data_IF_131044445849
#
_entry.id   IF_131044445849
#
_cell.length_a   1.000
_cell.length_b   1.000
_cell.length_c   1.000
_cell.angle_alpha   90.00
_cell.angle_beta   90.00
_cell.angle_gamma   90.00
#
_symmetry.space_group_name_H-M   'P 1'
#
loop_
_entity.id
_entity.type
_entity.pdbx_description
1 polymer ?
#
# COMPACT_ATOMS: atom_id res chain seq x y z
N UNK A 1 19.45 -20.25 19.38
CA UNK A 1 19.14 -19.17 18.23
C UNK A 1 18.10 -18.81 18.51
N UNK A 2 18.27 -17.55 19.36
CA UNK A 2 16.79 -16.26 19.63
C UNK A 2 17.01 -15.72 18.47
N UNK A 3 16.15 -15.78 17.38
CA UNK A 3 15.91 -14.76 16.26
C UNK A 3 15.07 -13.33 17.07
N UNK A 4 16.08 -12.74 17.16
CA UNK A 4 15.46 -11.25 17.89
C UNK A 4 14.78 -10.63 16.57
N UNK A 5 13.68 -10.48 16.69
CA UNK A 5 12.22 -10.06 16.10
C UNK A 5 12.45 -8.43 16.18
N UNK A 6 13.27 -7.68 15.33
CA UNK A 6 12.86 -6.28 15.34
C UNK A 6 11.80 -5.82 14.80
N UNK A 7 10.83 -5.85 15.82
CA UNK A 7 9.81 -4.95 15.92
C UNK A 7 10.46 -3.37 16.27
N UNK A 8 10.94 -2.89 14.92
CA UNK A 8 10.86 -1.70 14.60
C UNK A 8 9.64 -0.60 15.40
N UNK A 9 9.48 -0.50 16.73
CA UNK A 9 8.48 0.43 17.34
C UNK A 9 9.20 1.53 17.50
N UNK A 10 8.82 2.27 16.36
CA UNK A 10 8.83 3.86 16.52
C UNK A 10 7.74 4.86 16.99
N UNK A 11 8.06 5.41 18.39
CA UNK A 11 7.23 6.08 19.27
C UNK A 11 5.70 6.74 18.65
N UNK A 12 4.49 6.61 18.76
CA UNK A 12 3.31 7.92 18.58
C UNK A 12 3.74 8.84 18.84
N UNK A 13 3.88 9.42 17.84
CA UNK A 13 3.57 10.94 17.97
C UNK A 13 2.18 10.80 16.97
N UNK A 14 0.99 11.38 17.00
CA UNK A 14 -0.54 11.81 16.32
C UNK A 14 0.01 12.34 14.74
N UNK A 15 0.13 11.49 13.97
CA UNK A 15 0.12 12.32 12.95
C UNK A 15 -1.43 13.10 12.88
N UNK A 16 -1.44 14.29 12.88
CA UNK A 16 -2.63 15.28 12.86
C UNK A 16 -3.01 14.97 11.27
N UNK A 17 -4.13 14.68 11.06
CA UNK A 17 -5.05 14.52 9.80
C UNK A 17 -4.35 15.65 8.83
N UNK A 18 -4.36 16.69 8.79
CA UNK A 18 -3.85 17.80 8.22
C UNK A 18 -2.28 18.07 8.32
N UNK A 19 -1.61 17.33 8.08
CA UNK A 19 -0.46 16.97 8.09
C UNK A 19 0.03 15.93 7.17
N UNK A 20 -0.88 14.98 6.80
CA UNK A 20 -0.94 13.78 5.94
C UNK A 20 -0.55 14.58 4.15
N UNK A 21 0.70 14.85 3.64
CA UNK A 21 0.76 15.03 2.18
C UNK A 21 1.00 14.00 1.15
N UNK A 22 0.52 12.67 1.67
CA UNK A 22 0.53 11.54 0.72
C UNK A 22 0.09 10.31 1.35
N UNK A 23 -0.16 9.53 0.44
CA UNK A 23 -1.11 8.34 1.27
C UNK A 23 -0.37 7.14 -0.26
N UNK A 24 0.12 6.31 0.31
CA UNK A 24 0.67 5.21 -0.71
C UNK A 24 0.22 3.56 0.00
N UNK A 25 -0.63 3.21 -0.81
CA UNK A 25 -0.91 1.95 -1.19
C UNK A 25 0.03 0.94 -2.04
N UNK A 26 0.36 0.27 -1.57
CA UNK A 26 1.40 -1.53 -2.14
C UNK A 26 0.43 -2.30 -2.14
N UNK A 27 0.69 -3.55 -3.24
CA UNK A 27 0.28 -4.61 -3.18
C UNK A 27 1.46 -5.74 -3.77
N UNK A 28 1.70 -6.52 -3.53
CA UNK A 28 2.32 -7.80 -4.01
C UNK A 28 1.44 -9.15 -3.66
N UNK A 29 1.95 -9.92 -4.75
CA UNK A 29 1.64 -11.64 -4.37
C UNK A 29 2.74 -12.05 -4.25
N UNK A 30 2.96 -13.15 -3.84
CA UNK A 30 4.09 -14.20 -3.28
C UNK A 30 4.03 -15.04 -4.51
N UNK A 31 2.98 -15.44 -5.03
CA UNK A 31 3.44 -16.72 -6.43
C UNK A 31 3.41 -15.61 -8.11
N UNK A 32 3.74 -14.35 -7.91
CA UNK A 32 3.50 -13.65 -8.95
C UNK A 32 4.89 -13.66 -9.83
N UNK A 33 5.73 -14.03 -9.08
CA UNK A 33 7.38 -14.16 -9.39
C UNK A 33 7.63 -13.19 -8.54
N UNK A 34 9.40 -12.94 -8.08
CA UNK A 34 10.09 -11.61 -7.65
C UNK A 34 10.30 -10.44 -7.44
N UNK A 35 9.76 -9.64 -7.03
CA UNK A 35 9.45 -8.04 -6.98
C UNK A 35 8.25 -7.82 -7.89
N UNK A 36 7.08 -8.59 -8.28
CA UNK A 36 5.89 -8.29 -9.16
C UNK A 36 4.74 -7.33 -7.77
N UNK A 37 4.74 -6.03 -7.91
CA UNK A 37 4.11 -4.93 -7.10
C UNK A 37 3.25 -4.18 -7.89
N UNK A 38 2.04 -3.56 -7.80
CA UNK A 38 1.35 -2.29 -7.37
C UNK A 38 1.42 -1.29 -6.66
N UNK A 39 1.52 -0.12 -7.05
CA UNK A 39 1.27 0.91 -6.11
C UNK A 39 0.76 1.98 -6.91
N UNK A 40 -0.10 2.69 -5.57
CA UNK A 40 -0.79 3.49 -5.80
C UNK A 40 -0.57 4.87 -4.47
N UNK A 41 -0.42 6.03 -5.34
CA UNK A 41 0.22 7.19 -4.65
C UNK A 41 -0.65 8.36 -4.77
N UNK A 42 -1.10 9.08 -3.66
CA UNK A 42 -2.36 9.89 -3.65
C UNK A 42 -1.20 11.04 -2.94
N UNK A 43 -1.10 12.25 -3.54
CA UNK A 43 -0.18 12.99 -3.40
C UNK A 43 -0.86 14.74 -3.74
N UNK A 44 -1.02 15.64 -3.14
CA UNK A 44 -1.56 17.28 -3.79
C UNK A 44 -0.46 17.01 -4.84
N UNK A 45 -0.86 17.74 -6.27
CA UNK A 45 0.15 18.63 -7.27
C UNK A 45 0.54 19.53 -6.86
N UNK A 46 -0.33 20.36 -6.12
CA UNK A 46 0.35 21.65 -5.45
C UNK A 46 -0.79 22.08 -4.34
N UNK A 47 -0.88 22.86 -3.29
CA UNK A 47 -1.61 23.35 -2.12
C UNK A 47 -3.25 23.07 -3.09
N UNK A 48 -4.39 22.89 -2.48
CA UNK A 48 -5.46 22.66 -2.88
C UNK A 48 -5.65 22.08 -4.25
N UNK A 49 -4.86 21.16 -5.25
CA UNK A 49 -4.93 20.32 -5.94
C UNK A 49 -4.54 19.25 -5.65
N UNK A 50 -5.59 18.21 -5.54
CA UNK A 50 -5.40 16.72 -5.13
C UNK A 50 -5.17 15.99 -6.68
N UNK A 51 -3.87 15.49 -7.14
CA UNK A 51 -3.47 14.32 -7.93
C UNK A 51 -3.18 13.17 -7.23
N UNK A 52 -4.16 12.22 -8.34
CA UNK A 52 -3.46 10.75 -7.45
C UNK A 52 -2.29 10.37 -8.26
N UNK A 53 -1.60 9.69 -8.43
CA UNK A 53 -0.52 9.32 -9.60
C UNK A 53 -0.29 7.56 -9.21
N UNK A 54 -0.99 7.08 -10.25
CA UNK A 54 -0.46 5.92 -10.03
C UNK A 54 0.74 5.06 -10.47
N UNK A 55 1.57 4.41 -9.90
CA UNK A 55 2.96 3.84 -10.26
C UNK A 55 2.59 2.34 -10.27
N UNK A 56 2.56 1.50 -11.25
CA UNK A 56 2.53 0.17 -11.58
C UNK A 56 4.20 -0.19 -11.08
N UNK A 57 4.74 -0.92 -10.72
CA UNK A 57 6.31 -1.25 -10.56
C UNK A 57 6.45 -2.55 -10.91
N UNK A 58 7.24 -3.30 -12.00
CA UNK A 58 7.44 -4.79 -12.19
C UNK A 58 9.02 -4.82 -11.94
N UNK A 59 9.50 -5.78 -11.20
CA UNK A 59 10.69 -5.87 -11.33
C UNK A 59 10.59 -7.83 -11.32
N UNK A 60 11.34 -8.79 -12.13
CA UNK A 60 11.43 -9.61 -11.85
C UNK A 60 13.31 -9.50 -11.70
N UNK A 61 13.99 -10.43 -10.43
CA UNK A 61 15.62 -10.48 -10.15
C UNK A 61 15.48 -11.75 -10.70
N UNK A 62 16.69 -12.16 -10.94
CA UNK A 62 17.76 -12.31 -10.12
C UNK A 62 19.46 -11.88 -10.89
N UNK A 63 20.20 -11.42 -9.81
CA UNK A 63 20.98 -10.85 -10.34
C UNK A 63 22.07 -11.91 -11.67
N UNK A 64 22.02 -13.18 -11.68
CA UNK A 64 22.67 -13.96 -12.45
C UNK A 64 21.84 -14.75 -13.59
N UNK A 65 20.50 -14.08 -14.14
CA UNK A 65 20.33 -14.52 -15.03
C UNK A 65 20.55 -13.81 -16.69
N UNK A 66 21.02 -14.15 -17.21
CA UNK A 66 21.99 -13.76 -18.43
C UNK A 66 20.56 -12.96 -19.39
N UNK A 67 21.50 -11.90 -19.99
CA UNK A 67 20.69 -10.22 -20.15
C UNK A 67 20.40 -10.25 -21.85
N UNK A 68 20.62 -11.86 -22.20
CA UNK A 68 19.52 -11.83 -23.53
C UNK A 68 18.33 -12.96 -23.71
N UNK A 69 17.27 -12.84 -22.30
CA UNK A 69 16.12 -13.40 -22.61
C UNK A 69 15.70 -11.97 -22.71
N UNK A 70 15.11 -11.84 -24.23
CA UNK A 70 13.80 -11.62 -24.99
C UNK A 70 12.54 -11.65 -24.50
N UNK A 71 12.53 -10.89 -23.53
CA UNK A 71 10.13 -10.91 -22.63
C UNK A 71 10.19 -9.70 -22.02
N UNK A 72 11.79 -9.25 -21.47
CA UNK A 72 11.61 -8.37 -19.98
C UNK A 72 11.39 -6.84 -20.77
N UNK A 73 9.80 -6.28 -20.24
CA UNK A 73 9.03 -5.06 -21.09
C UNK A 73 9.57 -4.28 -19.10
N UNK A 74 9.80 -3.06 -19.94
CA UNK A 74 9.92 -2.50 -18.50
C UNK A 74 8.52 -1.72 -17.49
N UNK A 75 8.65 -1.37 -16.53
CA UNK A 75 7.77 -1.03 -15.89
C UNK A 75 6.91 0.32 -16.25
N UNK A 76 5.46 -0.39 -16.26
CA UNK A 76 4.45 0.70 -16.86
C UNK A 76 4.10 1.63 -15.48
N UNK A 77 5.17 2.54 -15.83
CA UNK A 77 4.71 4.09 -14.70
C UNK A 77 3.83 4.63 -15.37
N UNK A 78 2.40 4.28 -15.72
CA UNK A 78 1.81 5.23 -16.56
C UNK A 78 0.27 4.94 -15.66
N UNK A 79 -0.79 6.23 -14.99
CA UNK A 79 -1.63 6.63 -15.09
C UNK A 79 -1.62 7.99 -13.86
N UNK A 80 -2.18 9.38 -14.26
CA UNK A 80 -2.10 10.09 -13.44
C UNK A 80 -3.84 9.91 -13.65
N UNK A 81 -4.80 10.12 -12.65
CA UNK A 81 -5.97 10.52 -12.09
C UNK A 81 -6.74 11.64 -11.46
N UNK A 82 -7.28 12.43 -11.07
CA UNK A 82 -8.08 13.33 -10.39
C UNK A 82 -9.10 12.97 -9.95
N UNK A 83 -8.95 13.02 -8.28
CA UNK A 83 -9.26 12.65 -7.24
C UNK A 83 -9.81 14.24 -6.54
N UNK A 84 -10.98 14.76 -6.26
CA UNK A 84 -11.09 15.93 -5.47
C UNK A 84 -11.26 15.72 -4.52
N UNK A 85 -11.19 17.31 -3.91
CA UNK A 85 -11.26 17.32 -2.49
C UNK A 85 -12.15 17.00 -1.34
N UNK A 86 -13.37 16.54 -1.81
CA UNK A 86 -14.25 15.70 -1.09
C UNK A 86 -13.67 13.79 -1.06
N UNK A 87 -13.32 13.21 -2.27
CA UNK A 87 -12.86 11.86 -1.90
C UNK A 87 -11.65 11.90 -1.72
N UNK A 88 -10.43 12.69 -1.40
CA UNK A 88 -9.45 12.65 -0.44
C UNK A 88 -9.86 12.83 0.75
N UNK A 89 -11.14 13.67 1.24
CA UNK A 89 -11.04 13.68 2.57
C UNK A 89 -11.30 12.10 3.19
N UNK A 90 -12.53 11.96 2.36
CA UNK A 90 -12.91 10.70 2.76
C UNK A 90 -11.77 9.44 3.20
N UNK A 91 -10.75 9.35 2.07
CA UNK A 91 -9.51 8.76 2.30
C UNK A 91 -8.59 8.96 3.87
N UNK A 92 -8.49 10.16 3.98
CA UNK A 92 -8.44 10.99 5.11
C UNK A 92 -8.93 10.14 6.59
N UNK A 93 -10.07 10.37 6.23
CA UNK A 93 -11.37 9.58 7.62
C UNK A 93 -11.22 8.40 7.56
N UNK A 94 -10.53 7.45 6.59
CA UNK A 94 -10.48 6.03 7.09
C UNK A 94 -8.90 5.76 7.34
N UNK A 95 -8.35 6.97 6.98
CA UNK A 95 -6.43 6.42 7.61
C UNK A 95 -6.16 6.76 8.91
N UNK A 96 -6.85 7.80 9.30
CA UNK A 96 -6.92 8.11 10.73
C UNK A 96 -7.87 7.04 11.21
N UNK A 97 -8.68 5.51 10.84
CA UNK A 97 -9.51 4.70 11.31
C UNK A 97 -8.25 3.64 12.16
N UNK A 98 -7.20 3.86 10.93
CA UNK A 98 -6.36 2.30 10.95
C UNK A 98 -5.07 2.86 12.44
N UNK A 99 -5.28 3.79 13.14
CA UNK A 99 -4.66 3.82 15.07
C UNK A 99 -5.22 2.82 15.45
N UNK A 100 -6.38 2.92 15.38
CA UNK A 100 -7.51 1.64 16.03
C UNK A 100 -7.04 0.60 15.77
N UNK A 101 -6.37 -0.31 14.83
CA UNK A 101 -5.93 -1.52 14.53
C UNK A 101 -4.92 -2.34 15.75
N UNK A 102 -5.52 -3.40 16.42
CA UNK A 102 -4.78 -4.08 16.98
C UNK A 102 -3.62 -4.37 16.48
N UNK A 103 -2.24 -4.18 16.36
CA UNK A 103 -1.36 -4.79 15.78
C UNK A 103 -0.88 -6.59 16.45
N UNK A 104 -1.46 -6.42 17.84
CA UNK A 104 -0.80 -8.07 18.10
C UNK A 104 -1.70 -9.00 17.41
N UNK A 105 -3.10 -8.79 17.30
CA UNK A 105 -4.26 -9.49 16.73
C UNK A 105 -4.28 -9.47 15.13
N UNK A 106 -3.96 -8.46 14.37
CA UNK A 106 -3.48 -8.51 12.94
C UNK A 106 -2.54 -9.18 12.20
N UNK A 107 -1.22 -9.66 12.95
CA UNK A 107 -0.01 -10.27 12.60
C UNK A 107 -0.44 -11.46 11.81
N UNK A 108 -0.40 -12.11 11.00
CA UNK A 108 -0.67 -13.47 10.30
C UNK A 108 0.71 -13.44 8.97
N UNK A 109 1.29 -15.10 8.99
CA UNK A 109 2.09 -15.03 7.90
C UNK A 109 1.79 -16.47 7.41
N UNK A 110 2.37 -16.39 5.90
CA UNK A 110 2.07 -18.02 5.12
C UNK A 110 2.73 -17.97 4.20
N UNK A 111 3.13 -18.98 3.51
CA UNK A 111 3.71 -19.19 2.22
C UNK A 111 2.94 -19.08 1.03
N UNK A 112 1.78 -18.57 0.60
CA UNK A 112 1.11 -18.18 -0.44
C UNK A 112 -0.22 -17.12 0.11
N UNK A 113 0.06 -15.98 -0.68
CA UNK A 113 -1.19 -15.21 -0.20
C UNK A 113 -0.25 -13.83 -0.95
N UNK A 114 -1.23 -12.73 -1.00
CA UNK A 114 -0.89 -11.20 -1.26
C UNK A 114 -0.33 -10.23 0.13
N UNK A 115 0.17 -9.37 0.13
CA UNK A 115 0.66 -8.45 1.09
C UNK A 115 0.33 -7.08 0.46
N UNK A 116 -0.75 -6.70 1.04
CA UNK A 116 -1.22 -4.87 1.49
C UNK A 116 -0.20 -4.44 2.26
N UNK A 117 0.13 -2.78 1.90
CA UNK A 117 0.35 -2.26 2.52
C UNK A 117 -0.15 -0.57 2.15
N UNK A 118 -0.49 -0.12 3.13
CA UNK A 118 -0.70 1.36 3.35
C UNK A 118 0.44 2.18 3.93
N UNK A 119 0.73 3.27 3.36
CA UNK A 119 2.10 4.25 4.18
C UNK A 119 1.78 5.82 3.74
N UNK A 120 1.29 6.24 5.12
CA UNK A 120 1.01 7.70 4.82
C UNK A 120 1.87 8.90 5.57
N UNK A 121 2.37 9.71 5.68
CA UNK A 121 2.46 11.40 5.98
C UNK A 121 2.77 12.12 5.38
N UNK A 122 4.22 12.72 5.72
CA UNK A 122 4.47 13.41 4.84
C UNK A 122 6.11 13.64 5.08
N UNK A 123 6.66 14.99 4.33
CA UNK A 123 7.68 14.45 3.80
C UNK A 123 9.11 14.43 5.07
N UNK A 124 8.46 14.55 6.53
CA UNK A 124 9.26 14.67 7.42
C UNK A 124 9.23 13.25 8.44
N UNK A 125 7.45 12.84 8.43
CA UNK A 125 6.96 11.94 9.51
C UNK A 125 6.11 11.00 8.63
N UNK A 126 6.60 9.51 8.51
CA UNK A 126 5.32 8.81 7.59
C UNK A 126 5.43 7.30 8.85
N UNK A 127 3.89 6.87 8.37
CA UNK A 127 3.63 5.83 8.97
C UNK A 127 3.00 4.90 8.29
N UNK A 128 3.34 3.28 8.41
CA UNK A 128 3.40 2.43 7.40
C UNK A 128 2.71 1.36 8.17
N UNK A 129 1.73 0.62 7.73
CA UNK A 129 0.81 -0.80 7.86
C UNK A 129 1.36 -1.46 6.63
N UNK A 130 1.54 -3.04 7.08
CA UNK A 130 1.56 -3.93 6.12
C UNK A 130 0.95 -4.76 6.72
N UNK A 131 0.22 -6.00 5.72
CA UNK A 131 -0.47 -7.30 6.31
C UNK A 131 -0.61 -8.26 4.89
N UNK A 132 -0.06 -9.50 5.60
CA UNK A 132 0.35 -10.65 4.99
C UNK A 132 -1.52 -11.68 4.61
N UNK A 133 -2.06 -11.47 3.42
CA UNK A 133 -3.69 -11.90 3.03
C UNK A 133 -4.58 -11.21 4.52
N UNK A 134 -4.57 -9.53 3.96
CA UNK A 134 -5.30 -9.22 5.07
C UNK A 134 -6.78 -9.29 5.30
N UNK A 135 -7.33 -10.05 3.82
CA UNK A 135 -8.80 -10.59 3.69
C UNK A 135 -9.27 -11.84 4.13
N UNK A 136 -8.02 -12.69 4.99
CA UNK A 136 -8.03 -14.05 5.30
C UNK A 136 -8.29 -13.83 6.81
N UNK A 137 -9.45 -14.00 7.75
CA UNK A 137 -10.01 -14.04 8.72
C UNK A 137 -10.02 -12.41 9.11
N UNK A 138 -10.63 -11.48 8.29
CA UNK A 138 -10.32 -9.69 8.87
C UNK A 138 -10.82 -10.03 9.49
N UNK A 139 -11.97 -10.45 9.93
CA UNK A 139 -12.64 -9.74 10.99
C UNK A 139 -12.28 -10.20 12.41
N UNK A 140 -11.64 -11.23 13.01
CA UNK A 140 -10.80 -12.05 13.96
C UNK A 140 -9.44 -10.64 13.86
N UNK A 141 -9.16 -10.53 12.82
CA UNK A 141 -7.63 -9.76 12.76
C UNK A 141 -8.26 -8.21 13.02
N UNK A 142 -9.53 -7.82 13.07
CA UNK A 142 -9.80 -6.26 13.10
C UNK A 142 -9.02 -5.72 12.11
N UNK A 143 -9.29 -6.03 10.31
CA UNK A 143 -8.14 -5.30 9.45
C UNK A 143 -9.37 -4.98 9.02
N UNK A 144 -10.70 -4.53 8.70
CA UNK A 144 -11.48 -4.10 7.53
C UNK A 144 -11.47 -2.65 7.36
N UNK A 145 -11.42 -1.47 8.43
CA UNK A 145 -10.86 -0.42 7.98
C UNK A 145 -9.64 -0.42 7.30
N UNK A 146 -8.36 -1.66 7.58
CA UNK A 146 -7.57 -1.64 6.43
C UNK A 146 -7.80 -2.13 4.96
N UNK A 147 -8.66 -3.12 5.19
CA UNK A 147 -9.11 -3.28 3.62
C UNK A 147 -10.06 -2.53 2.83
N UNK A 148 -11.11 -2.09 3.43
CA UNK A 148 -12.05 -0.47 2.98
C UNK A 148 -10.99 0.52 2.65
N UNK A 149 -9.90 0.67 3.45
CA UNK A 149 -9.24 1.94 2.31
C UNK A 149 -8.38 1.53 1.46
N UNK A 150 -7.97 0.47 1.61
CA UNK A 150 -7.44 -0.33 0.44
C UNK A 150 -8.14 -0.38 -1.22
N UNK A 151 -9.75 -1.08 -1.04
CA UNK A 151 -10.04 -1.32 -1.52
C UNK A 151 -10.92 -0.03 -2.24
N UNK A 152 -11.21 1.10 -1.41
CA UNK A 152 -11.06 2.79 -1.88
C UNK A 152 -10.43 3.33 -2.66
N UNK A 153 -8.82 2.64 -1.90
CA UNK A 153 -8.24 3.08 -3.30
C UNK A 153 -7.89 3.33 -4.37
N UNK A 154 -7.91 1.68 -4.57
CA UNK A 154 -8.47 1.06 -5.82
C UNK A 154 -9.01 0.87 -6.69
N UNK A 155 -10.01 1.20 -5.95
CA UNK A 155 -11.88 1.58 -6.97
C UNK A 155 -11.39 3.45 -6.92
N UNK A 156 -11.05 3.88 -6.53
CA UNK A 156 -10.47 5.10 -7.22
C UNK A 156 -9.61 5.84 -8.32
N UNK A 157 -8.49 4.37 -8.53
CA UNK A 157 -7.70 4.35 -9.38
C UNK A 157 -8.08 3.87 -10.82
N UNK A 158 -9.66 3.77 -11.10
CA UNK A 158 -10.48 3.16 -12.03
C UNK A 158 -9.80 1.82 -12.63
N UNK A 159 -8.60 1.32 -11.84
CA UNK A 159 -8.09 -0.06 -12.13
C UNK A 159 -8.94 -1.08 -12.13
N UNK A 160 -9.12 -1.54 -13.10
CA UNK A 160 -9.94 -2.73 -13.67
C UNK A 160 -9.39 -3.91 -12.55
N UNK A 161 -10.34 -4.35 -12.03
CA UNK A 161 -9.17 -5.67 -11.22
C UNK A 161 -8.33 -7.07 -11.35
N UNK A 162 -8.97 -7.09 -13.02
CA UNK A 162 -8.09 -8.28 -13.45
C UNK A 162 -6.68 -7.35 -13.91
N UNK A 163 -6.09 -6.44 -13.67
CA UNK A 163 -5.12 -5.69 -13.99
C UNK A 163 -4.19 -5.66 -12.73
N UNK A 164 -4.54 -5.84 -11.57
CA UNK A 164 -4.47 -5.89 -10.08
C UNK A 164 -4.15 -7.47 -10.28
N UNK A 165 -5.17 -8.02 -10.09
CA UNK A 165 -5.44 -9.57 -8.93
C UNK A 165 -5.17 -10.25 -10.46
#
# INVERSE_FOLDING_TARGET
>A
MIFLAILCQTAWSQCEIEEIDFIIFKYSHSMRGPNNYSSIKISPNKPGDIGIRYSRLYYLNSPDSDPYEEGLKPAIIDSAFYVDSAGFGEILKQVALLENINLDSAATFGFDGDTWSIEFGNSTQSFKYSFWSPKYHSDERGLENFIALCENIIALSELKPKKIF
#
